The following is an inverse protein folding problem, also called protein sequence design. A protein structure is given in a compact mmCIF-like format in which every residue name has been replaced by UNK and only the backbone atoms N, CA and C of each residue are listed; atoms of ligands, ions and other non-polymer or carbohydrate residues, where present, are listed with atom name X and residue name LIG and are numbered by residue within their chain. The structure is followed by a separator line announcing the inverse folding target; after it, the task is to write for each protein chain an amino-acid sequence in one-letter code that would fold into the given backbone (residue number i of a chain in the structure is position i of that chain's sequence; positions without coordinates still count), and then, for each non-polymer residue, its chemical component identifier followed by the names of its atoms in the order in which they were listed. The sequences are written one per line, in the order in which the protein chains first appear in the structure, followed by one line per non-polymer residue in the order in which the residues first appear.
data_IF_374102945214
#
_entry.id   IF_374102945214
#
_cell.length_a   1.000
_cell.length_b   1.000
_cell.length_c   1.000
_cell.angle_alpha   90.00
_cell.angle_beta   90.00
_cell.angle_gamma   90.00
#
_symmetry.space_group_name_H-M   'P 1'
#
loop_
_entity.id
_entity.type
_entity.pdbx_description
1 polymer ?
#
# COMPACT_ATOMS: atom_id res chain seq x y z
N UNK A 1 -11.22 -16.53 55.25
CA UNK A 1 -11.67 -15.79 53.74
C UNK A 1 -12.58 -15.09 54.41
N UNK A 2 -13.00 -14.28 54.93
CA UNK A 2 -13.99 -13.06 54.85
C UNK A 2 -12.85 -11.68 54.82
N UNK A 3 -11.76 -11.72 55.72
CA UNK A 3 -10.74 -10.73 56.03
C UNK A 3 -9.95 -10.34 54.03
N UNK A 4 -9.85 -11.56 53.65
CA UNK A 4 -9.25 -11.37 52.18
C UNK A 4 -10.08 -10.67 51.27
N UNK A 5 -11.43 -11.33 51.03
CA UNK A 5 -12.30 -10.30 50.48
C UNK A 5 -12.85 -8.68 50.30
N UNK A 6 -12.71 -8.56 51.91
CA UNK A 6 -12.51 -6.96 52.54
C UNK A 6 -11.63 -6.32 52.07
N UNK A 7 -10.18 -6.73 52.32
CA UNK A 7 -8.91 -6.45 51.56
C UNK A 7 -9.08 -5.51 50.11
N UNK A 8 -9.71 -6.86 49.29
CA UNK A 8 -9.68 -6.86 47.88
C UNK A 8 -10.91 -5.69 47.27
N UNK A 9 -12.01 -5.63 48.39
CA UNK A 9 -12.78 -4.81 47.97
C UNK A 9 -12.14 -3.39 48.12
N UNK A 10 -11.55 -3.27 49.64
CA UNK A 10 -10.70 -1.71 49.59
C UNK A 10 -9.61 -1.12 48.43
N UNK A 11 -9.00 -2.41 47.80
CA UNK A 11 -8.31 -2.19 46.92
C UNK A 11 -8.93 -1.72 45.56
N UNK A 12 -9.75 -2.52 44.95
CA UNK A 12 -10.46 -2.13 43.79
C UNK A 12 -11.56 -1.10 44.16
N UNK A 13 -11.89 -0.10 45.35
CA UNK A 13 -12.51 0.88 45.64
C UNK A 13 -11.24 1.96 45.45
N UNK A 14 -10.23 1.56 46.05
CA UNK A 14 -8.79 2.49 45.82
C UNK A 14 -8.52 3.21 43.99
N UNK A 15 -8.46 1.30 44.02
CA UNK A 15 -8.46 1.57 42.23
C UNK A 15 -9.11 2.71 41.44
N UNK A 16 -10.35 2.25 41.33
CA UNK A 16 -11.10 3.30 40.74
C UNK A 16 -11.48 4.98 41.22
N UNK A 17 -11.16 5.09 42.95
CA UNK A 17 -11.19 6.23 42.56
C UNK A 17 -9.96 7.05 42.44
N UNK A 18 -8.85 6.48 42.20
CA UNK A 18 -7.96 7.01 41.64
C UNK A 18 -7.71 6.91 40.06
N UNK A 19 -7.98 6.17 39.34
CA UNK A 19 -8.98 6.15 37.78
C UNK A 19 -9.81 7.34 37.52
N UNK A 20 -10.84 7.59 38.27
CA UNK A 20 -11.39 8.81 38.54
C UNK A 20 -11.11 10.26 38.81
N UNK A 21 -10.22 10.25 39.65
CA UNK A 21 -8.86 11.35 40.26
C UNK A 21 -8.24 11.65 38.64
N UNK A 22 -7.45 10.68 38.13
CA UNK A 22 -6.53 10.61 36.96
C UNK A 22 -7.11 10.87 35.72
N UNK A 23 -9.01 10.36 35.60
CA UNK A 23 -9.51 10.77 34.53
C UNK A 23 -9.83 12.86 34.23
N UNK A 24 -10.46 12.85 35.81
CA UNK A 24 -11.11 14.12 36.06
C UNK A 24 -9.83 15.54 36.02
N UNK A 25 -8.27 15.20 36.33
CA UNK A 25 -7.30 15.70 36.14
C UNK A 25 -6.66 15.58 34.54
N UNK A 26 -6.87 14.45 34.04
CA UNK A 26 -6.43 14.96 32.00
C UNK A 26 -7.57 15.73 31.47
N UNK A 27 -9.03 15.50 31.75
CA UNK A 27 -10.03 16.36 31.55
C UNK A 27 -9.65 17.71 31.51
N UNK A 28 -9.68 18.15 32.77
CA UNK A 28 -9.14 19.57 33.48
C UNK A 28 -8.22 20.15 32.38
N UNK A 29 -6.78 19.40 32.41
CA UNK A 29 -5.62 19.45 30.94
C UNK A 29 -6.40 20.25 29.95
N UNK A 30 -7.06 19.08 29.14
CA UNK A 30 -7.17 19.02 27.66
C UNK A 30 -8.15 20.17 28.15
N UNK A 31 -9.23 20.47 28.79
CA UNK A 31 -9.99 21.80 28.91
C UNK A 31 -9.44 22.88 28.30
N UNK A 32 -8.23 23.23 29.38
CA UNK A 32 -7.30 24.44 29.05
C UNK A 32 -6.49 24.59 27.86
N UNK A 33 -6.14 23.25 27.67
CA UNK A 33 -5.12 23.22 26.50
C UNK A 33 -6.49 23.68 25.06
N UNK A 34 -7.74 23.17 25.12
CA UNK A 34 -8.78 23.44 23.94
C UNK A 34 -9.18 24.96 23.94
N UNK A 35 -8.91 25.25 25.68
CA UNK A 35 -9.58 27.07 25.93
C UNK A 35 -8.08 27.78 25.08
N UNK A 36 -7.03 27.56 25.65
CA UNK A 36 -5.64 28.34 24.93
C UNK A 36 -5.79 28.42 23.58
N UNK A 37 -7.17 27.92 22.84
CA UNK A 37 -6.72 27.71 20.64
C UNK A 37 -8.00 28.16 20.61
N UNK A 38 -9.16 28.59 22.11
CA UNK A 38 -10.27 29.18 21.39
C UNK A 38 -11.15 28.29 21.11
N UNK A 39 -10.85 26.90 21.25
CA UNK A 39 -11.67 25.53 20.85
C UNK A 39 -12.35 24.96 21.46
N UNK A 40 -13.18 24.30 21.04
CA UNK A 40 -14.15 23.57 21.68
C UNK A 40 -13.47 22.15 22.12
N UNK A 41 -13.61 21.26 23.30
CA UNK A 41 -13.03 20.52 23.81
C UNK A 41 -13.36 19.51 22.74
N UNK A 42 -14.07 19.06 22.37
CA UNK A 42 -14.42 17.70 20.99
C UNK A 42 -14.10 18.29 19.94
N UNK A 43 -13.53 19.08 19.05
CA UNK A 43 -12.63 19.39 18.13
C UNK A 43 -11.50 19.48 18.79
N UNK A 44 -10.57 20.50 20.01
CA UNK A 44 -9.66 19.91 20.19
C UNK A 44 -9.09 18.41 20.22
N UNK A 45 -10.01 17.01 20.99
CA UNK A 45 -9.73 15.82 21.31
C UNK A 45 -9.65 15.41 19.43
N UNK A 46 -10.15 16.00 18.71
CA UNK A 46 -10.34 15.20 17.23
C UNK A 46 -8.74 15.28 16.68
N UNK A 47 -9.10 16.61 16.43
CA UNK A 47 -7.46 17.50 16.36
C UNK A 47 -6.48 16.24 16.56
N UNK A 48 -6.41 16.28 17.84
CA UNK A 48 -5.30 15.66 18.76
C UNK A 48 -5.31 14.45 18.98
N UNK A 49 -6.60 13.43 18.55
CA UNK A 49 -6.17 12.03 17.73
C UNK A 49 -6.00 11.76 16.17
N UNK A 50 -6.58 12.83 15.28
CA UNK A 50 -5.54 12.98 14.36
C UNK A 50 -4.33 12.86 14.37
N UNK A 51 -3.68 13.93 15.12
CA UNK A 51 -2.07 14.10 14.94
C UNK A 51 -1.26 12.72 15.79
N UNK A 52 -1.90 12.23 16.82
CA UNK A 52 -1.33 11.18 17.61
C UNK A 52 -1.30 9.77 16.61
N UNK A 53 -2.67 9.42 15.32
CA UNK A 53 -2.23 8.73 14.85
C UNK A 53 -1.25 9.00 14.24
N UNK A 54 -0.88 9.81 12.60
CA UNK A 54 0.35 10.41 12.20
C UNK A 54 1.86 10.32 12.86
N UNK A 55 2.23 11.09 13.89
CA UNK A 55 3.34 10.79 15.23
C UNK A 55 3.10 9.47 15.52
N UNK A 56 2.39 8.51 15.73
CA UNK A 56 2.55 7.31 16.13
C UNK A 56 2.49 6.46 15.03
N UNK A 57 2.04 6.44 13.83
CA UNK A 57 2.04 5.16 12.56
C UNK A 57 2.87 5.54 11.41
N UNK A 58 2.77 7.17 10.85
CA UNK A 58 3.75 7.29 10.19
C UNK A 58 4.86 6.54 10.02
N UNK A 59 5.69 6.18 9.01
CA UNK A 59 6.29 5.34 8.50
C UNK A 59 7.80 5.94 8.40
N UNK A 60 8.02 6.98 8.76
CA UNK A 60 8.75 8.38 8.44
C UNK A 60 8.41 9.44 9.62
N UNK A 61 7.44 8.81 10.62
CA UNK A 61 7.75 9.42 12.16
C UNK A 61 8.65 10.18 12.75
N UNK A 62 9.72 9.15 12.46
CA UNK A 62 11.09 9.67 13.77
C UNK A 62 11.82 10.37 12.74
N UNK A 63 11.70 10.82 11.63
CA UNK A 63 12.13 11.69 11.32
C UNK A 63 11.74 13.45 11.31
N UNK A 64 10.49 13.41 11.90
CA UNK A 64 9.80 14.49 12.02
C UNK A 64 9.23 15.23 13.20
N UNK A 65 9.76 16.84 13.07
CA UNK A 65 9.54 17.41 13.71
C UNK A 65 8.23 17.91 14.59
N UNK A 66 7.46 16.89 15.89
CA UNK A 66 6.35 17.29 16.23
C UNK A 66 5.84 17.98 16.54
N UNK A 67 6.56 18.56 17.55
CA UNK A 67 6.51 20.12 18.60
C UNK A 67 6.19 21.21 17.10
N UNK A 68 7.11 21.11 16.15
CA UNK A 68 6.50 22.03 15.58
C UNK A 68 6.01 22.12 14.39
N UNK A 69 5.21 20.93 13.99
CA UNK A 69 4.27 20.49 13.24
C UNK A 69 2.82 21.02 13.89
N UNK A 70 2.68 20.29 15.35
CA UNK A 70 1.45 20.17 16.48
C UNK A 70 1.04 21.83 16.38
N UNK A 71 2.33 22.78 16.62
CA UNK A 71 1.91 24.35 17.49
C UNK A 71 1.85 25.13 15.77
N UNK A 72 1.97 24.45 14.33
CA UNK A 72 1.51 25.20 13.19
C UNK A 72 -0.22 25.26 13.14
N UNK A 73 -0.59 23.28 13.31
CA UNK A 73 -1.75 22.46 12.76
C UNK A 73 -2.84 23.29 14.17
N UNK A 74 -2.11 23.56 15.23
CA UNK A 74 -3.37 23.98 16.78
C UNK A 74 -3.53 25.33 16.20
N UNK A 75 -2.84 26.02 15.60
CA UNK A 75 -2.99 27.56 15.33
C UNK A 75 -3.99 27.53 14.41
N UNK A 76 -3.52 27.23 13.19
CA UNK A 76 -4.51 26.65 12.06
C UNK A 76 -6.10 26.56 12.18
N UNK A 77 -5.66 25.62 13.20
CA UNK A 77 -7.42 25.11 13.93
C UNK A 77 -8.32 26.18 15.29
N UNK A 78 -7.15 26.99 15.29
CA UNK A 78 -7.86 28.20 16.06
C UNK A 78 -9.51 28.32 16.38
N UNK A 79 -10.19 28.63 17.44
CA UNK A 79 -11.81 29.06 16.85
C UNK A 79 -12.49 27.74 16.75
N UNK A 80 -11.93 26.49 16.04
CA UNK A 80 -12.87 25.42 15.39
C UNK A 80 -14.23 24.59 17.11
N UNK A 81 -15.25 24.74 16.51
CA UNK A 81 -16.29 24.54 17.59
C UNK A 81 -16.67 23.01 16.65
N UNK A 82 -16.91 22.56 15.13
CA UNK A 82 -17.25 21.59 15.02
C UNK A 82 -16.26 20.40 14.58
N UNK A 83 -16.37 19.11 14.54
CA UNK A 83 -15.04 17.90 14.04
C UNK A 83 -14.33 18.76 12.72
N UNK A 84 -15.29 18.89 11.78
CA UNK A 84 -15.60 19.35 10.24
C UNK A 84 -14.40 20.58 10.74
N UNK A 85 -14.47 22.03 11.23
CA UNK A 85 -13.38 22.99 11.23
C UNK A 85 -12.17 22.67 11.21
N UNK A 86 -11.62 21.35 11.91
CA UNK A 86 -10.27 21.20 12.21
C UNK A 86 -9.85 19.98 10.93
N UNK A 87 -10.91 19.92 10.01
CA UNK A 87 -10.86 19.06 8.58
C UNK A 87 -8.93 20.36 7.94
N UNK A 88 -8.87 21.81 7.74
CA UNK A 88 -7.88 21.74 6.73
C UNK A 88 -6.72 22.24 7.94
N UNK A 89 -6.84 21.89 9.35
CA UNK A 89 -5.48 22.00 10.16
C UNK A 89 -4.73 20.49 9.97
N UNK A 90 -5.92 19.48 9.68
CA UNK A 90 -5.20 17.79 9.42
C UNK A 90 -4.97 17.66 7.90
N UNK A 91 -5.41 18.56 7.24
CA UNK A 91 -4.51 18.64 5.48
C UNK A 91 -3.20 19.31 5.86
N UNK A 92 -3.36 20.15 6.43
CA UNK A 92 -2.26 21.07 6.97
C UNK A 92 -1.05 19.96 7.33
N UNK A 93 -1.74 19.12 8.92
CA UNK A 93 -0.30 18.22 9.07
C UNK A 93 0.07 17.30 8.06
N UNK A 94 -1.02 16.86 6.95
CA UNK A 94 -0.56 16.10 6.37
C UNK A 94 0.38 16.86 5.38
N UNK A 95 0.80 18.00 4.80
CA UNK A 95 1.33 18.42 3.81
C UNK A 95 2.74 18.73 4.35
N UNK A 96 2.77 18.99 6.39
CA UNK A 96 3.85 19.69 6.76
C UNK A 96 4.89 18.61 6.83
N UNK A 97 4.41 17.18 7.39
CA UNK A 97 4.63 15.94 6.78
C UNK A 97 5.49 14.91 5.69
N UNK A 98 4.96 16.51 4.62
CA UNK A 98 5.35 15.80 3.05
C UNK A 98 4.55 14.76 2.79
N UNK A 99 3.48 14.41 3.20
CA UNK A 99 2.83 12.59 3.00
C UNK A 99 2.70 13.14 1.93
N UNK A 100 2.62 12.28 0.13
CA UNK A 100 1.86 12.64 -0.31
C UNK A 100 1.29 10.39 -1.14
N UNK A 101 1.67 9.82 -0.81
CA UNK A 101 0.92 8.29 -1.15
C UNK A 101 -0.47 8.15 -0.27
N UNK A 102 -0.62 8.69 1.21
CA UNK A 102 -2.37 8.65 1.45
C UNK A 102 -2.74 9.86 0.88
N UNK A 103 -4.05 10.12 1.91
CA UNK A 103 -5.09 11.46 1.48
C UNK A 103 -5.58 11.68 3.61
N UNK A 104 -6.45 12.35 3.46
CA UNK A 104 -7.32 12.85 3.94
C UNK A 104 -8.62 13.31 3.36
N UNK A 105 -9.77 11.82 3.47
CA UNK A 105 -11.16 12.22 3.44
C UNK A 105 -11.97 12.63 4.53
N UNK A 106 -13.46 13.52 4.29
CA UNK A 106 -14.25 13.82 4.90
C UNK A 106 -15.06 12.43 4.78
N UNK A 107 -16.61 12.71 5.62
CA UNK A 107 -17.62 11.43 5.58
C UNK A 107 -18.10 11.79 4.15
N UNK A 108 -18.32 12.70 3.65
CA UNK A 108 -18.77 12.74 2.44
C UNK A 108 -18.15 12.71 1.28
N UNK A 109 -16.00 12.51 1.91
CA UNK A 109 -15.73 12.30 0.40
C UNK A 109 -15.59 10.94 0.48
N UNK A 110 -15.65 10.27 1.90
CA UNK A 110 -15.28 9.05 1.74
C UNK A 110 -17.00 8.02 1.35
N UNK A 111 -18.06 8.75 1.49
CA UNK A 111 -19.22 8.31 0.72
C UNK A 111 -19.44 8.31 -0.90
N UNK A 112 -18.54 8.85 -1.16
CA UNK A 112 -18.52 9.18 -2.72
C UNK A 112 -17.43 8.27 -3.54
N UNK A 113 -16.41 7.75 -2.81
CA UNK A 113 -15.62 6.96 -3.22
C UNK A 113 -16.36 5.49 -3.12
N UNK A 114 -17.07 5.13 -2.08
CA UNK A 114 -17.43 3.88 -1.83
C UNK A 114 -18.35 3.68 -2.95
N UNK A 115 -19.08 4.80 -3.54
CA UNK A 115 -20.44 5.02 -4.17
C UNK A 115 -19.56 5.08 -6.03
N UNK A 116 -18.61 4.77 -5.87
CA UNK A 116 -17.80 4.97 -7.20
C UNK A 116 -17.45 3.58 -8.04
N UNK A 117 -17.98 3.51 -8.99
CA UNK A 117 -17.96 1.84 -9.34
C UNK A 117 -16.49 2.26 -10.04
N UNK A 118 -15.59 1.13 -9.67
CA UNK A 118 -13.79 1.20 -10.40
C UNK A 118 -14.30 0.34 -11.40
N UNK A 119 -14.38 1.04 -12.65
CA UNK A 119 -14.04 0.48 -14.09
C UNK A 119 -12.33 -0.16 -13.91
N UNK A 120 -11.77 -1.18 -13.81
CA UNK A 120 -10.89 -1.26 -14.59
C UNK A 120 -10.37 -2.08 -16.02
N UNK A 121 -9.36 -1.76 -16.14
CA UNK A 121 -8.81 -2.07 -17.46
C UNK A 121 -8.09 -3.55 -17.58
N UNK A 122 -9.01 -4.52 -18.39
CA UNK A 122 -8.50 -5.81 -18.47
C UNK A 122 -6.92 -6.07 -18.38
N UNK A 123 -6.71 -6.84 -18.05
CA UNK A 123 -5.27 -7.21 -19.05
C UNK A 123 -4.97 -7.14 -20.16
N UNK A 124 -3.87 -6.71 -20.97
CA UNK A 124 -3.68 -6.49 -22.43
C UNK A 124 -2.28 -7.97 -22.54
N UNK A 125 -2.90 -9.24 -23.87
CA UNK A 125 -2.13 -9.86 -23.88
C UNK A 125 -1.74 -10.59 -24.99
N UNK A 126 -0.40 -11.01 -25.33
CA UNK A 126 -0.83 -11.67 -26.71
C UNK A 126 0.94 -11.83 -27.21
N UNK A 127 1.47 -12.67 -27.90
CA UNK A 127 2.07 -12.97 -28.38
C UNK A 127 2.99 -12.31 -29.67
N UNK A 128 4.53 -11.81 -28.93
CA UNK A 128 5.25 -11.07 -29.92
C UNK A 128 6.40 -11.85 -30.91
N UNK A 129 6.91 -11.50 -31.31
CA UNK A 129 8.33 -11.96 -32.40
C UNK A 129 8.52 -12.53 -31.10
N UNK A 130 9.64 -13.77 -32.04
CA UNK A 130 10.11 -14.31 -31.26
C UNK A 130 10.12 -15.14 -30.41
N UNK A 131 8.46 -15.67 -30.21
CA UNK A 131 8.03 -16.11 -29.06
C UNK A 131 8.08 -15.97 -27.91
N UNK A 132 7.81 -14.70 -27.82
CA UNK A 132 7.93 -13.65 -26.39
C UNK A 132 6.48 -13.41 -26.19
N UNK A 133 5.77 -13.85 -24.54
CA UNK A 133 4.53 -13.85 -23.88
C UNK A 133 4.75 -12.43 -23.29
N UNK A 134 3.56 -11.36 -24.17
CA UNK A 134 3.38 -9.95 -23.12
C UNK A 134 2.31 -10.07 -22.13
N UNK A 135 2.17 -9.54 -20.67
CA UNK A 135 1.08 -9.21 -20.25
C UNK A 135 0.93 -7.91 -19.74
N UNK A 136 0.52 -6.93 -20.32
CA UNK A 136 0.24 -5.61 -19.61
C UNK A 136 -0.36 -5.63 -18.42
N UNK A 137 -0.05 -4.84 -16.97
CA UNK A 137 -1.21 -5.29 -15.91
C UNK A 137 -1.74 -3.68 -15.54
N UNK A 138 -2.60 -2.81 -15.62
CA UNK A 138 -3.31 -1.72 -15.38
C UNK A 138 -3.44 -1.71 -13.91
N UNK A 139 -4.07 -0.66 -13.33
CA UNK A 139 -4.37 -0.03 -12.26
C UNK A 139 -5.62 -0.78 -12.04
N UNK A 140 -5.83 -0.95 -10.49
CA UNK A 140 -7.00 -2.45 -10.25
C UNK A 140 -7.20 -2.29 -8.64
N UNK A 141 -8.22 -1.16 -8.79
CA UNK A 141 -8.31 -0.12 -7.17
C UNK A 141 -10.03 -0.64 -6.70
N UNK A 142 -9.89 -2.48 -6.88
CA UNK A 142 -10.69 -3.32 -6.27
C UNK A 142 -10.78 -3.45 -4.53
N UNK A 143 -12.01 -3.43 -4.26
CA UNK A 143 -12.33 -3.51 -2.70
C UNK A 143 -13.58 -4.63 -2.87
N UNK A 144 -13.96 -5.09 -3.64
CA UNK A 144 -14.95 -6.21 -3.89
C UNK A 144 -14.24 -7.43 -4.19
N UNK A 145 -14.22 -8.50 -3.41
CA UNK A 145 -14.28 -10.06 -3.69
C UNK A 145 -14.41 -10.69 -5.21
N UNK A 146 -15.45 -10.06 -5.84
CA UNK A 146 -16.25 -10.65 -6.97
C UNK A 146 -14.97 -9.78 -8.03
N UNK A 147 -14.80 -8.47 -7.59
CA UNK A 147 -13.79 -7.91 -8.75
C UNK A 147 -12.37 -8.82 -8.82
N UNK A 148 -12.13 -8.77 -7.20
CA UNK A 148 -10.65 -9.71 -7.15
C UNK A 148 -10.72 -10.94 -7.98
N UNK A 149 -11.85 -11.65 -7.55
CA UNK A 149 -11.87 -12.89 -8.63
C UNK A 149 -12.09 -12.69 -10.12
N UNK A 150 -12.50 -12.01 -11.16
CA UNK A 150 -12.93 -11.67 -12.05
C UNK A 150 -11.70 -11.27 -12.43
N UNK A 151 -10.97 -10.01 -12.12
CA UNK A 151 -9.21 -9.77 -12.62
C UNK A 151 -8.64 -10.89 -12.36
N UNK A 152 -8.37 -11.91 -11.33
CA UNK A 152 -7.75 -13.21 -11.08
C UNK A 152 -7.69 -14.09 -12.04
N UNK A 153 -9.25 -13.96 -12.43
CA UNK A 153 -9.26 -15.07 -13.96
C UNK A 153 -8.98 -14.66 -14.94
N UNK A 154 -9.05 -13.22 -15.16
CA UNK A 154 -8.51 -12.40 -16.49
C UNK A 154 -6.91 -12.81 -16.88
N UNK A 155 -6.39 -12.52 -15.67
CA UNK A 155 -5.11 -12.40 -15.19
C UNK A 155 -4.49 -14.58 -15.71
N UNK A 156 -5.00 -14.85 -14.54
CA UNK A 156 -4.78 -16.80 -15.14
C UNK A 156 -4.94 -17.19 -16.43
N UNK A 157 -6.34 -16.47 -16.99
CA UNK A 157 -6.82 -17.03 -18.33
C UNK A 157 -5.97 -16.39 -19.27
N UNK A 158 -5.18 -15.36 -19.28
CA UNK A 158 -4.52 -14.79 -19.85
C UNK A 158 -2.75 -15.61 -20.46
N UNK A 159 -2.24 -15.72 -18.93
CA UNK A 159 -1.50 -16.66 -18.75
C UNK A 159 -1.47 -17.81 -19.36
N UNK A 160 -2.84 -18.54 -19.16
CA UNK A 160 -2.66 -20.20 -19.55
C UNK A 160 -2.81 -20.00 -20.92
N UNK A 161 -3.29 -18.73 -21.81
CA UNK A 161 -3.54 -19.03 -23.04
C UNK A 161 -1.75 -18.12 -23.87
N UNK A 162 -1.34 -17.63 -23.09
CA UNK A 162 0.33 -17.34 -23.62
C UNK A 162 0.88 -18.51 -23.75
N UNK A 163 1.23 -19.61 -22.55
CA UNK A 163 1.58 -20.69 -22.27
C UNK A 163 1.19 -21.87 -22.90
N UNK A 164 0.01 -22.08 -23.60
CA UNK A 164 -0.24 -22.96 -24.50
C UNK A 164 0.62 -22.77 -25.64
N UNK A 165 0.98 -21.81 -26.31
CA UNK A 165 2.05 -21.53 -27.05
C UNK A 165 3.84 -21.96 -26.66
N UNK A 166 3.70 -22.60 -25.66
CA UNK A 166 5.12 -23.34 -25.27
C UNK A 166 6.22 -22.22 -25.29
N UNK A 167 6.00 -21.08 -24.49
CA UNK A 167 6.72 -19.99 -24.54
C UNK A 167 7.55 -20.08 -22.85
N UNK A 168 8.44 -19.43 -22.88
CA UNK A 168 9.75 -19.19 -22.04
C UNK A 168 9.75 -18.10 -21.72
N UNK A 169 9.85 -17.07 -22.46
CA UNK A 169 9.97 -15.80 -22.02
C UNK A 169 9.08 -14.72 -22.23
N UNK A 170 9.27 -14.10 -21.07
CA UNK A 170 8.07 -13.22 -20.52
C UNK A 170 8.44 -11.98 -20.62
N UNK A 171 7.25 -10.73 -20.88
CA UNK A 171 7.23 -9.61 -20.55
C UNK A 171 6.02 -9.04 -20.00
N UNK A 172 6.34 -8.76 -18.73
CA UNK A 172 5.44 -8.39 -17.27
C UNK A 172 5.27 -6.77 -17.43
N UNK A 173 4.69 -5.95 -18.31
CA UNK A 173 4.45 -4.56 -18.29
C UNK A 173 3.51 -4.00 -17.05
N UNK A 174 4.50 -3.01 -16.31
CA UNK A 174 3.46 -2.19 -15.14
C UNK A 174 3.37 -0.62 -15.46
N UNK A 175 4.09 -0.62 -16.21
CA UNK A 175 4.43 1.12 -17.01
C UNK A 175 3.23 1.60 -16.75
N UNK A 176 1.89 1.22 -16.77
CA UNK A 176 0.80 2.21 -16.58
C UNK A 176 0.13 1.54 -15.33
N UNK A 177 0.19 0.73 -14.25
CA UNK A 177 0.24 0.61 -12.99
C UNK A 177 0.28 1.14 -12.03
N UNK A 178 -0.91 2.00 -11.92
CA UNK A 178 -0.83 3.26 -10.57
C UNK A 178 -0.67 2.36 -9.40
N UNK A 179 -1.00 0.96 -9.06
CA UNK A 179 -1.49 0.31 -7.86
C UNK A 179 -3.03 -0.23 -8.13
N UNK A 180 -3.34 0.02 -6.09
CA UNK A 180 -4.59 -0.36 -6.32
C UNK A 180 -4.61 -1.82 -5.42
N UNK A 181 -5.39 -3.06 -5.68
CA UNK A 181 -5.25 -4.31 -4.95
C UNK A 181 -4.10 -5.43 -5.53
N UNK A 182 -2.97 -5.10 -4.55
CA UNK A 182 -1.92 -5.96 -4.83
C UNK A 182 -2.15 -7.58 -4.15
N UNK A 183 -3.20 -7.65 -4.05
CA UNK A 183 -3.15 -9.39 -3.56
C UNK A 183 -3.89 -9.89 -4.29
N UNK A 184 -5.02 -9.77 -5.37
CA UNK A 184 -5.87 -9.81 -6.72
C UNK A 184 -4.43 -10.03 -8.04
N UNK A 185 -3.88 -8.59 -7.91
CA UNK A 185 -2.35 -8.78 -8.86
C UNK A 185 -1.58 -9.89 -8.76
N UNK A 186 -0.78 -10.11 -7.57
CA UNK A 186 -0.36 -11.33 -7.17
C UNK A 186 -1.06 -12.78 -7.17
N UNK A 187 -1.77 -12.78 -6.97
CA UNK A 187 -3.00 -13.85 -7.37
C UNK A 187 -2.99 -14.09 -8.50
N UNK A 188 -3.35 -12.95 -9.66
CA UNK A 188 -3.40 -13.40 -11.08
C UNK A 188 -1.88 -13.83 -11.62
N UNK A 189 -0.98 -13.23 -11.10
CA UNK A 189 0.85 -13.41 -11.24
C UNK A 189 1.25 -14.49 -10.88
N UNK A 190 0.41 -15.79 -9.66
CA UNK A 190 1.09 -16.06 -9.05
C UNK A 190 2.10 -17.94 -10.04
N UNK A 191 1.42 -18.02 -11.13
CA UNK A 191 2.33 -19.29 -12.10
C UNK A 191 3.78 -18.84 -12.63
N UNK A 192 3.84 -17.20 -12.61
CA UNK A 192 4.80 -16.49 -13.15
C UNK A 192 6.13 -16.08 -11.69
N UNK A 193 5.74 -16.59 -10.66
CA UNK A 193 6.57 -16.91 -9.39
C UNK A 193 7.20 -18.02 -8.62
N UNK A 194 8.35 -17.51 -8.65
CA UNK A 194 8.93 -18.73 -8.26
C UNK A 194 8.93 -19.34 -6.95
N UNK A 195 8.62 -18.68 -6.22
CA UNK A 195 8.94 -18.94 -4.59
C UNK A 195 7.39 -18.52 -4.19
N UNK A 196 7.76 -19.46 -2.58
CA UNK A 196 6.28 -19.04 -1.64
C UNK A 196 6.83 -17.72 -1.65
N UNK A 197 7.56 -17.06 -0.73
CA UNK A 197 7.53 -16.17 0.08
C UNK A 197 8.14 -14.90 -1.28
N UNK A 198 7.20 -14.13 -1.23
CA UNK A 198 7.68 -13.03 -2.75
C UNK A 198 8.17 -11.77 -2.33
N UNK A 199 7.87 -11.26 -1.02
CA UNK A 199 8.24 -10.11 -0.28
C UNK A 199 8.13 -10.24 1.19
N UNK A 200 8.44 -9.11 1.78
CA UNK A 200 7.97 -8.58 2.83
C UNK A 200 7.35 -6.88 2.95
N UNK A 201 6.20 -7.31 3.88
CA UNK A 201 6.11 -5.42 4.46
C UNK A 201 6.89 -5.42 5.64
N UNK A 202 7.74 -4.40 6.03
CA UNK A 202 8.80 -3.98 7.41
C UNK A 202 8.10 -2.97 7.85
N UNK A 203 7.74 -2.60 9.70
CA UNK A 203 7.44 -2.23 10.14
C UNK A 203 8.50 -1.24 10.29
N UNK A 204 8.20 0.43 11.03
CA UNK A 204 9.28 0.81 11.54
C UNK A 204 10.35 0.29 13.07
N UNK A 205 9.68 -0.40 13.58
CA UNK A 205 10.42 -1.58 14.39
C UNK A 205 11.22 -2.90 13.45
N UNK A 206 11.50 -2.74 12.45
CA UNK A 206 12.14 -3.90 11.44
C UNK A 206 11.00 -5.08 11.72
N UNK A 207 10.38 -5.09 12.26
CA UNK A 207 9.18 -6.90 11.68
C UNK A 207 9.18 -6.72 10.03
N UNK A 208 9.21 -8.13 9.99
CA UNK A 208 9.25 -8.50 9.04
C UNK A 208 7.91 -9.38 8.79
N UNK A 209 6.64 -8.64 7.68
CA UNK A 209 5.81 -9.60 7.65
C UNK A 209 5.93 -10.08 6.33
N UNK A 210 5.91 -11.45 5.75
CA UNK A 210 6.16 -12.30 4.39
C UNK A 210 4.47 -12.06 3.66
N UNK A 211 5.15 -11.65 2.15
CA UNK A 211 4.11 -12.10 1.29
C UNK A 211 4.21 -13.44 1.28
N UNK A 212 2.94 -13.96 0.84
CA UNK A 212 3.31 -15.32 0.45
C UNK A 212 2.34 -15.98 -0.56
N UNK A 213 3.18 -16.45 -1.72
CA UNK A 213 1.93 -16.79 -2.65
C UNK A 213 2.41 -18.63 -2.47
N UNK A 214 1.00 -19.51 -2.37
CA UNK A 214 1.10 -20.67 -2.48
C UNK A 214 -0.05 -21.42 -3.07
N UNK A 215 0.17 -22.63 -4.60
CA UNK A 215 -0.82 -22.67 -5.34
C UNK A 215 -1.75 -21.78 -5.69
N UNK A 216 -3.11 -21.53 -4.91
CA UNK A 216 -4.32 -20.56 -5.06
C UNK A 216 -4.58 -19.72 -4.30
N UNK A 217 -3.56 -19.40 -4.00
CA UNK A 217 -3.38 -18.38 -2.29
C UNK A 217 -2.90 -17.37 -2.20
N UNK A 218 -2.62 -16.00 -1.97
CA UNK A 218 -1.58 -15.17 -1.21
C UNK A 218 -2.08 -14.89 -0.07
N UNK A 219 -1.42 -14.56 0.91
CA UNK A 219 -1.28 -14.36 2.42
C UNK A 219 0.03 -13.06 2.98
N UNK A 220 -0.75 -12.27 3.88
CA UNK A 220 0.11 -11.86 4.54
C UNK A 220 0.57 -12.44 5.95
N UNK A 221 1.75 -12.63 6.30
CA UNK A 221 2.20 -13.42 7.40
C UNK A 221 1.45 -14.89 6.78
N UNK A 222 0.77 -15.38 8.58
CA UNK A 222 -0.29 -16.27 8.48
C UNK A 222 -1.98 -16.18 7.60
N UNK A 223 -2.02 -14.82 7.50
CA UNK A 223 -3.75 -14.48 7.20
C UNK A 223 -4.09 -14.76 5.91
N UNK A 224 -4.79 -15.09 5.56
CA UNK A 224 -4.95 -15.38 4.05
C UNK A 224 -5.67 -14.20 3.19
N UNK A 225 -5.50 -13.00 2.51
CA UNK A 225 -6.12 -11.95 1.89
C UNK A 225 -6.47 -12.39 0.34
N UNK A 226 -6.26 -13.29 0.16
CA UNK A 226 -7.47 -13.98 -1.08
C UNK A 226 -6.75 -14.79 -1.71
N UNK A 227 -7.96 -15.56 -1.84
CA UNK A 227 -7.43 -17.24 -2.60
C UNK A 227 -8.79 -17.05 -3.74
N UNK A 228 -7.93 -17.76 -5.34
CA UNK A 228 -8.41 -18.06 -6.35
C UNK A 228 -9.67 -18.84 -6.54
N UNK A 229 -10.73 -18.75 -7.28
CA UNK A 229 -11.78 -19.62 -7.22
C UNK A 229 -10.98 -21.12 -8.20
N UNK A 230 -10.18 -20.40 -9.12
CA UNK A 230 -9.45 -21.13 -10.02
C UNK A 230 -8.73 -22.20 -9.24
N UNK A 231 -8.45 -24.18 -10.21
CA UNK A 231 -7.41 -24.82 -9.96
C UNK A 231 -6.15 -24.06 -9.74
N UNK A 232 -4.89 -24.57 -9.02
CA UNK A 232 -3.25 -24.16 -8.94
C UNK A 232 -2.84 -24.45 -10.74
N UNK A 233 -2.24 -23.94 -11.04
CA UNK A 233 -1.90 -23.83 -12.44
C UNK A 233 -0.23 -23.72 -12.63
N UNK A 234 0.54 -24.29 -13.37
CA UNK A 234 1.93 -24.19 -13.27
C UNK A 234 2.12 -23.97 -14.97
N UNK A 235 3.16 -23.57 -15.03
CA UNK A 235 3.74 -23.46 -16.29
C UNK A 235 4.61 -24.36 -16.65
N UNK A 236 3.96 -24.89 -18.06
CA UNK A 236 5.52 -25.76 -19.05
C UNK A 236 6.72 -25.40 -18.61
N UNK A 237 7.81 -24.32 -18.53
CA UNK A 237 8.86 -23.97 -18.68
C UNK A 237 9.14 -22.78 -17.84
N UNK A 238 10.32 -23.25 -17.31
CA UNK A 238 10.72 -22.17 -16.50
C UNK A 238 10.49 -20.80 -16.96
N UNK A 239 10.18 -19.49 -16.89
CA UNK A 239 10.11 -18.42 -17.58
C UNK A 239 11.65 -18.05 -17.53
N UNK A 240 11.79 -16.97 -18.67
CA UNK A 240 12.83 -15.86 -18.35
C UNK A 240 11.66 -14.65 -18.31
N UNK A 241 11.96 -13.80 -17.71
CA UNK A 241 11.11 -12.15 -17.37
C UNK A 241 11.45 -11.16 -17.19
N UNK A 242 11.17 -10.45 -18.36
CA UNK A 242 11.68 -9.01 -18.05
C UNK A 242 10.64 -8.05 -17.69
N UNK A 243 10.72 -7.23 -16.50
CA UNK A 243 9.60 -6.37 -16.17
C UNK A 243 9.75 -4.82 -16.44
N UNK A 244 8.89 -5.08 -16.99
CA UNK A 244 8.94 -3.12 -17.37
C UNK A 244 8.16 -2.27 -16.67
N UNK A 245 9.18 -1.54 -15.68
CA UNK A 245 8.58 -0.28 -14.93
C UNK A 245 8.81 1.15 -15.62
N UNK A 246 8.18 2.18 -14.97
CA UNK A 246 8.21 3.66 -15.39
C UNK A 246 7.52 4.44 -14.03
N UNK A 247 7.45 5.85 -14.57
CA UNK A 247 7.08 6.91 -13.48
C UNK A 247 5.80 6.68 -13.27
N UNK A 248 5.21 5.75 -13.59
CA UNK A 248 3.69 5.55 -13.43
C UNK A 248 3.57 4.21 -13.23
N UNK A 249 4.06 3.50 -12.85
CA UNK A 249 4.49 1.89 -11.92
C UNK A 249 4.67 2.66 -10.35
N UNK A 250 3.41 2.94 -9.76
CA UNK A 250 3.13 3.15 -8.46
C UNK A 250 2.55 2.22 -7.36
N UNK A 251 2.44 2.59 -5.98
CA UNK A 251 1.83 1.59 -5.12
C UNK A 251 1.84 0.26 -5.12
N UNK A 252 0.86 -0.33 -5.55
CA UNK A 252 0.61 -2.33 -5.35
C UNK A 252 1.30 -2.54 -6.81
N UNK A 253 0.79 -1.17 -7.56
CA UNK A 253 1.99 -1.72 -9.17
C UNK A 253 3.24 -1.82 -8.60
N UNK A 254 3.97 -1.18 -7.53
CA UNK A 254 5.49 -1.42 -7.11
C UNK A 254 5.72 -2.68 -6.22
N UNK A 255 4.40 -2.92 -5.53
CA UNK A 255 4.63 -4.41 -4.72
C UNK A 255 4.68 -5.36 -5.73
N UNK A 256 4.01 -5.53 -6.67
CA UNK A 256 3.95 -6.02 -8.06
C UNK A 256 5.68 -6.28 -8.45
N UNK A 257 5.96 -5.42 -8.98
CA UNK A 257 7.12 -5.22 -9.28
C UNK A 257 8.29 -5.67 -8.24
N UNK A 258 8.03 -5.65 -6.74
CA UNK A 258 8.72 -5.70 -5.86
C UNK A 258 8.79 -7.13 -5.52
N UNK A 259 7.70 -8.40 -6.05
CA UNK A 259 7.23 -9.50 -5.67
C UNK A 259 8.58 -10.31 -6.94
N UNK A 260 8.40 -9.63 -8.02
CA UNK A 260 9.84 -10.16 -9.27
C UNK A 260 11.25 -9.87 -8.77
N UNK A 261 11.27 -8.90 -8.16
CA UNK A 261 12.90 -8.67 -7.69
C UNK A 261 13.53 -9.69 -6.62
N UNK A 262 14.20 -10.34 -7.14
CA UNK A 262 15.23 -11.24 -6.51
C UNK A 262 14.60 -12.38 -6.93
N UNK A 263 13.82 -12.55 -7.86
CA UNK A 263 13.82 -13.79 -8.46
C UNK A 263 14.98 -13.94 -9.54
N UNK A 264 15.20 -15.65 -9.99
CA UNK A 264 15.79 -15.49 -10.73
C UNK A 264 15.54 -15.36 -11.97
N UNK A 265 16.06 -14.88 -13.40
CA UNK A 265 16.42 -15.11 -14.41
C UNK A 265 14.91 -14.00 -14.62
N UNK A 266 14.63 -13.03 -13.35
CA UNK A 266 14.22 -11.66 -13.50
C UNK A 266 15.05 -10.41 -13.98
N UNK A 267 14.65 -9.13 -15.21
CA UNK A 267 15.65 -8.49 -15.07
C UNK A 267 14.12 -7.30 -15.50
N UNK A 268 14.99 -5.92 -14.76
CA UNK A 268 13.83 -4.76 -14.97
C UNK A 268 14.45 -3.78 -16.17
N UNK A 269 13.31 -3.23 -16.73
CA UNK A 269 13.46 -2.37 -17.67
C UNK A 269 12.61 -1.26 -17.93
N UNK A 270 13.69 0.09 -18.50
CA UNK A 270 12.60 1.20 -18.71
C UNK A 270 12.95 2.52 -17.57
N UNK A 271 11.72 2.94 -16.71
CA UNK A 271 12.35 3.90 -15.82
C UNK A 271 12.00 3.68 -14.84
N UNK A 272 12.77 4.63 -13.78
CA UNK A 272 12.55 4.42 -12.33
C UNK A 272 10.73 4.89 -11.84
N UNK A 273 10.41 3.75 -10.93
CA UNK A 273 8.92 4.06 -9.97
C UNK A 273 8.72 5.40 -9.66
N UNK A 274 7.50 5.35 -9.62
CA UNK A 274 6.68 6.62 -8.73
C UNK A 274 7.26 7.16 -7.24
N UNK A 275 7.69 5.78 -6.47
CA UNK A 275 8.55 6.08 -5.28
C UNK A 275 7.57 5.75 -4.05
N UNK A 276 6.54 5.15 -4.43
CA UNK A 276 5.33 5.13 -3.16
C UNK A 276 5.68 3.52 -3.05
N UNK A 277 6.48 2.97 -3.28
CA UNK A 277 6.93 1.51 -2.48
C UNK A 277 6.84 0.98 -1.07
N UNK A 278 5.34 1.56 -0.59
CA UNK A 278 5.00 0.84 0.94
C UNK A 278 3.88 1.04 0.86
N UNK A 279 3.05 0.57 2.25
CA UNK A 279 1.67 0.43 2.38
C UNK A 279 0.85 1.10 3.31
N UNK A 280 0.17 1.90 2.80
CA UNK A 280 -1.09 2.32 3.07
C UNK A 280 -1.95 1.95 4.61
N UNK A 281 -2.91 2.36 5.15
CA UNK A 281 -3.51 2.13 5.92
C UNK A 281 -4.17 3.23 6.43
N UNK A 282 -6.03 2.75 6.33
CA UNK A 282 -6.69 3.35 6.71
C UNK A 282 -7.05 3.39 8.31
N UNK A 283 -7.14 4.46 8.75
CA UNK A 283 -7.36 5.28 10.16
C UNK A 283 -9.11 6.11 10.23
N UNK A 284 -10.28 5.40 10.58
CA UNK A 284 -11.11 6.19 10.43
C UNK A 284 -11.09 6.98 12.17
N UNK A 285 -11.76 8.24 11.67
CA UNK A 285 -11.95 9.04 13.04
C UNK A 285 -13.64 9.21 13.40
N UNK A 286 -13.69 9.74 14.73
CA UNK A 286 -14.81 9.16 14.92
C UNK A 286 -16.23 9.82 14.24
N UNK A 287 -15.95 10.55 13.41
CA UNK A 287 -17.23 11.02 12.22
C UNK A 287 -16.81 10.05 10.97
N UNK A 288 -16.64 9.15 11.07
CA UNK A 288 -16.66 8.27 9.42
C UNK A 288 -15.50 9.26 8.49
N UNK A 289 -14.79 10.27 9.10
CA UNK A 289 -13.66 10.77 8.09
C UNK A 289 -12.05 9.62 8.01
N UNK A 290 -11.74 9.39 6.79
CA UNK A 290 -10.45 8.58 6.74
C UNK A 290 -9.20 9.03 6.72
N UNK A 291 -8.19 8.58 7.36
CA UNK A 291 -6.82 9.44 7.28
C UNK A 291 -6.31 8.19 6.47
N UNK A 292 -5.53 7.92 5.40
CA UNK A 292 -5.08 7.06 5.12
C UNK A 292 -3.62 7.39 4.85
N UNK A 293 -2.90 6.30 5.97
CA UNK A 293 -0.92 6.58 5.64
C UNK A 293 -0.35 5.61 5.48
N UNK A 294 0.92 5.80 4.59
CA UNK A 294 2.09 4.88 4.76
C UNK A 294 2.28 4.62 6.67
N UNK A 295 2.47 3.42 6.09
CA UNK A 295 3.14 2.48 7.51
C UNK A 295 3.53 1.21 7.79
N UNK A 296 4.17 1.05 6.15
CA UNK A 296 5.37 -0.30 6.33
C UNK A 296 5.89 -0.26 5.04
N UNK A 297 7.19 -0.13 4.88
CA UNK A 297 7.75 0.03 3.39
C UNK A 297 8.11 -1.88 2.78
N UNK A 298 7.93 -1.82 1.52
CA UNK A 298 8.20 -2.82 0.64
C UNK A 298 9.47 -3.70 1.22
N UNK A 299 9.75 -4.36 1.12
CA UNK A 299 10.95 -5.71 0.67
C UNK A 299 11.10 -6.94 -0.12
N UNK A 300 11.87 -6.63 -0.98
CA UNK A 300 12.08 -8.25 -2.11
C UNK A 300 12.46 -9.16 -1.24
N UNK A 301 12.27 -10.46 -1.44
CA UNK A 301 12.99 -11.85 -0.69
C UNK A 301 14.13 -11.81 -0.40
N UNK A 302 15.04 -11.23 -0.76
CA UNK A 302 16.52 -11.10 -0.63
C UNK A 302 16.20 -10.31 0.83
N UNK A 303 15.44 -9.27 1.08
CA UNK A 303 15.20 -8.76 2.50
C UNK A 303 15.76 -7.20 1.61
N UNK A 304 16.06 -6.40 0.94
CA UNK A 304 16.39 -5.14 0.19
C UNK A 304 15.22 -4.71 0.18
N UNK A 305 15.13 -3.33 1.27
CA UNK A 305 14.40 -2.49 1.83
C UNK A 305 14.10 -1.45 0.17
N UNK A 306 13.21 -1.00 0.17
CA UNK A 306 12.46 -0.21 -1.13
C UNK A 306 12.14 1.17 -0.13
N UNK A 307 12.81 2.14 -0.15
CA UNK A 307 12.60 3.57 0.99
C UNK A 307 12.00 4.45 -0.22
N UNK A 308 12.63 4.08 -1.41
CA UNK A 308 12.11 5.53 -2.34
C UNK A 308 11.58 4.46 -3.52
N UNK A 309 11.55 5.38 -4.78
CA UNK A 309 11.45 4.50 -6.19
C UNK A 309 12.43 3.17 -5.96
N UNK A 310 11.61 2.17 -7.29
CA UNK A 310 12.75 1.19 -7.77
C UNK A 310 12.84 1.83 -8.94
N UNK A 311 14.79 1.64 -9.23
CA UNK A 311 14.96 1.58 -10.31
C UNK A 311 15.33 -0.13 -11.44
N UNK A 312 14.91 0.31 -12.53
CA UNK A 312 15.18 -0.21 -13.36
C UNK A 312 16.74 -1.16 -13.51
N UNK A 313 17.33 -2.50 -13.97
CA UNK A 313 18.57 -2.65 -14.17
C UNK A 313 19.16 -2.13 -15.63
N UNK A 314 18.04 -1.79 -16.41
CA UNK A 314 18.51 -0.90 -17.40
C UNK A 314 17.36 0.12 -17.98
N UNK A 315 17.81 1.21 -17.91
CA UNK A 315 17.37 2.77 -18.04
C UNK A 315 17.28 2.78 -19.54
N UNK A 316 15.44 2.98 -19.83
CA UNK A 316 15.63 3.14 -21.61
C UNK A 316 15.00 4.65 -21.26
N UNK A 317 15.26 5.97 -21.77
CA UNK A 317 14.79 6.77 -22.07
C UNK A 317 13.67 7.18 -23.64
N UNK A 318 13.07 7.11 -22.73
CA UNK A 318 11.85 6.94 -23.86
C UNK A 318 11.61 8.47 -24.96
N UNK A 319 12.36 9.33 -24.46
CA UNK A 319 12.30 10.69 -25.42
C UNK A 319 13.12 10.35 -27.10
N UNK A 320 13.89 9.18 -26.68
CA UNK A 320 15.19 9.13 -27.88
C UNK A 320 14.34 8.68 -29.09
N UNK A 321 13.51 8.09 -28.81
CA UNK A 321 11.92 7.48 -29.97
C UNK A 321 11.36 7.86 -30.39
N UNK A 322 11.36 9.04 -30.37
CA UNK A 322 10.08 10.33 -31.08
C UNK A 322 10.19 9.90 -32.65
N UNK A 323 10.53 9.02 -33.54
CA UNK A 323 10.59 8.61 -34.82
C UNK A 323 9.66 6.97 -35.22
N UNK A 324 10.21 6.21 -34.05
CA UNK A 324 9.65 4.66 -33.56
C UNK A 324 8.14 4.32 -33.79
N UNK A 325 8.34 3.36 -34.53
CA UNK A 325 6.49 2.63 -35.04
C UNK A 325 6.71 1.94 -33.42
N UNK A 326 8.26 1.25 -32.92
CA UNK A 326 8.16 0.13 -31.96
C UNK A 326 8.41 1.02 -30.53
N UNK A 327 7.77 0.21 -29.22
CA UNK A 327 8.76 0.77 -28.32
C UNK A 327 9.72 0.00 -27.87
N UNK A 328 10.92 1.53 -27.58
CA UNK A 328 11.98 0.86 -27.55
C UNK A 328 12.08 -0.20 -25.81
N UNK A 329 11.66 -0.08 -25.01
CA UNK A 329 11.89 -0.61 -23.81
C UNK A 329 11.25 -2.15 -24.23
N UNK A 330 10.54 -2.36 -25.13
CA UNK A 330 9.72 -3.72 -25.07
C UNK A 330 10.97 -4.35 -26.26
N UNK A 331 11.55 -3.46 -27.33
CA UNK A 331 13.10 -4.15 -27.88
C UNK A 331 13.92 -4.24 -27.20
N UNK A 332 14.18 -3.76 -26.34
CA UNK A 332 15.33 -3.96 -25.35
C UNK A 332 14.73 -5.12 -24.36
N UNK A 333 13.96 -5.47 -23.66
CA UNK A 333 13.48 -6.65 -23.38
C UNK A 333 13.64 -7.59 -24.09
N UNK A 334 13.00 -7.24 -25.47
CA UNK A 334 13.06 -8.54 -26.27
C UNK A 334 14.77 -9.18 -26.45
N UNK A 335 15.67 -8.61 -27.00
CA UNK A 335 17.31 -8.56 -27.14
C UNK A 335 17.26 -9.49 -26.01
N UNK A 336 17.69 -8.70 -24.57
CA UNK A 336 18.34 -9.52 -23.42
C UNK A 336 16.96 -10.88 -23.55
N UNK A 337 15.84 -11.30 -23.16
CA UNK A 337 15.55 -12.36 -23.76
C UNK A 337 15.72 -13.56 -24.48
N UNK A 338 16.02 -12.78 -25.60
CA UNK A 338 16.76 -13.91 -26.63
C UNK A 338 18.22 -13.96 -26.64
N UNK A 339 18.83 -12.98 -26.00
CA UNK A 339 20.15 -13.18 -26.50
C UNK A 339 21.22 -14.28 -25.49
N UNK A 340 20.30 -15.17 -24.94
CA UNK A 340 21.27 -16.38 -23.71
C UNK A 340 20.26 -17.32 -23.86
#
# INVERSE_FOLDING_TARGET
MYWRKKKIFILISLLLICVCLFSGYYLKITIQKANSYSMSTKAFLYLQKALNIMEKKFIYKDTIDWDSIKKEVYKKAEGSVLTSDTYPAIQLARSLIKENHGFFASPSQMELLEKEEFRFEPPIYRLLEKNVAYLSLFTFPSTSDEADQAYNKQVQTAIRALDSSNVDKWIIDLRKNQGGNMWAMLLGLGPLLDKECIGFFIRNNGEKIPWKHKKNTVKQGNSCCLKSSLPPYQLKNTPKIAVLIGNNTASSGEAVAVAFSGQKNVRFFGQHTSGFANATYPFFLSDGACLLLPVMHFSNRLGQIFYTNMAPDEVINANEATNSLKDPTIEAAIDWLCNF
#
